data_IF_849822608627
#
_entry.id   IF_849822608627
#
_cell.length_a   1.000
_cell.length_b   1.000
_cell.length_c   1.000
_cell.angle_alpha   90.00
_cell.angle_beta   90.00
_cell.angle_gamma   90.00
#
_symmetry.space_group_name_H-M   'P 1'
#
loop_
_entity.id
_entity.type
_entity.pdbx_description
1 polymer ?
#
# COMPACT_ATOMS: atom_id res chain seq x y z
N UNK A 1 14.03 -0.08 13.28
CA UNK A 1 14.27 -1.85 12.80
C UNK A 1 14.56 -1.68 11.27
N UNK A 2 14.33 -0.63 10.84
CA UNK A 2 13.65 -0.43 9.02
C UNK A 2 13.17 -1.50 8.68
N UNK A 3 12.61 -2.05 8.94
CA UNK A 3 11.10 -3.02 8.60
C UNK A 3 10.04 -2.19 7.54
N UNK A 4 10.03 -0.43 7.66
CA UNK A 4 9.11 -0.18 7.47
C UNK A 4 9.70 0.74 5.97
N UNK A 5 8.72 1.09 5.12
CA UNK A 5 9.30 1.91 4.00
C UNK A 5 10.08 2.77 3.75
N UNK A 6 10.90 2.69 3.13
CA UNK A 6 12.17 3.69 2.60
C UNK A 6 11.42 5.00 2.98
N UNK A 7 10.03 5.53 2.11
CA UNK A 7 9.38 6.58 1.40
C UNK A 7 8.23 6.10 1.23
N UNK A 8 7.14 7.62 1.72
CA UNK A 8 5.68 6.92 1.38
C UNK A 8 5.31 8.18 0.74
N UNK A 9 4.68 7.95 -0.29
CA UNK A 9 3.89 8.97 -1.21
C UNK A 9 2.54 8.77 -1.31
N UNK A 10 1.68 9.83 -1.13
CA UNK A 10 0.40 9.54 -1.00
C UNK A 10 -0.19 10.81 -1.90
N UNK A 11 -1.20 10.28 -3.20
CA UNK A 11 -1.68 11.08 -4.21
C UNK A 11 -3.29 11.06 -4.17
N UNK A 12 -3.87 12.44 -4.72
CA UNK A 12 -5.39 12.14 -4.37
C UNK A 12 -5.84 12.67 -5.36
N UNK A 13 -6.29 11.78 -6.42
CA UNK A 13 -6.66 11.68 -7.77
C UNK A 13 -8.61 11.87 -7.71
N UNK A 14 -8.93 13.16 -7.34
CA UNK A 14 -10.06 13.15 -7.71
C UNK A 14 -10.93 11.78 -6.22
N UNK A 15 -11.80 10.91 -6.81
CA UNK A 15 -12.10 9.60 -5.74
C UNK A 15 -11.08 8.58 -5.67
N UNK A 16 -10.02 8.52 -6.43
CA UNK A 16 -9.04 7.35 -5.85
C UNK A 16 -7.44 8.20 -4.92
N UNK A 17 -7.75 7.83 -4.10
CA UNK A 17 -6.21 8.08 -3.39
C UNK A 17 -5.08 6.73 -3.48
N UNK A 18 -4.00 7.08 -4.01
CA UNK A 18 -2.82 6.20 -4.19
C UNK A 18 -1.91 6.25 -2.80
N UNK A 19 -1.98 5.48 -2.67
CA UNK A 19 -0.50 5.72 -1.76
C UNK A 19 0.46 4.31 -2.37
N UNK A 20 1.64 5.07 -2.02
CA UNK A 20 3.13 4.43 -2.74
C UNK A 20 4.22 3.93 -1.53
N UNK A 21 4.50 2.64 -1.65
CA UNK A 21 5.20 2.65 -0.61
C UNK A 21 6.56 2.04 -0.58
N UNK A 22 7.80 2.71 -0.99
CA UNK A 22 8.72 2.45 -1.54
C UNK A 22 9.96 1.86 -0.48
N UNK A 23 10.49 1.04 -1.61
CA UNK A 23 11.13 0.03 -0.51
C UNK A 23 10.55 -0.84 1.02
N UNK A 24 10.06 -1.49 0.33
CA UNK A 24 9.28 -2.17 1.91
C UNK A 24 10.13 -3.58 2.02
N UNK A 25 10.31 -3.93 0.95
CA UNK A 25 11.36 -5.26 1.18
C UNK A 25 12.45 -5.44 1.46
N UNK A 26 12.46 -5.93 2.51
CA UNK A 26 13.56 -6.38 3.99
C UNK A 26 15.28 -6.68 2.64
N UNK A 27 16.25 -6.99 3.27
CA UNK A 27 17.45 -7.47 2.71
C UNK A 27 16.96 -9.08 2.70
N UNK A 28 16.29 -9.63 4.08
CA UNK A 28 15.99 -11.00 4.00
C UNK A 28 14.74 -11.30 3.00
N UNK A 29 14.05 -10.56 2.57
CA UNK A 29 12.86 -11.05 1.22
C UNK A 29 13.83 -10.67 0.03
N UNK A 30 14.44 -9.71 -0.29
CA UNK A 30 14.59 -9.85 -1.41
C UNK A 30 15.59 -10.99 -1.91
N UNK A 31 16.18 -11.44 -0.70
CA UNK A 31 17.24 -12.54 -0.63
C UNK A 31 16.33 -13.56 -1.14
N UNK A 32 15.31 -14.17 0.18
CA UNK A 32 14.39 -15.33 -0.70
C UNK A 32 13.86 -15.20 -2.25
N UNK A 33 13.41 -14.06 -2.76
CA UNK A 33 12.94 -13.84 -3.78
C UNK A 33 13.77 -13.88 -5.08
N UNK A 34 15.04 -14.18 -4.19
CA UNK A 34 16.25 -14.63 -5.61
C UNK A 34 16.49 -15.91 -5.40
N UNK A 35 16.40 -16.38 -4.15
CA UNK A 35 16.95 -17.77 -3.97
C UNK A 35 16.10 -19.05 -4.26
N UNK A 36 14.56 -18.86 -4.62
CA UNK A 36 14.18 -19.35 -5.68
C UNK A 36 13.70 -19.22 -7.03
N UNK A 37 13.19 -20.03 -7.67
CA UNK A 37 13.26 -20.14 -9.21
C UNK A 37 12.14 -18.73 -9.47
N UNK A 38 12.20 -17.41 -9.76
CA UNK A 38 11.56 -16.06 -9.81
C UNK A 38 10.51 -16.12 -9.41
N UNK A 39 9.60 -16.87 -10.33
CA UNK A 39 8.39 -17.21 -10.23
C UNK A 39 7.65 -17.76 -8.55
N UNK A 40 8.21 -18.85 -7.86
CA UNK A 40 8.22 -19.09 -7.24
C UNK A 40 8.04 -17.79 -5.61
N UNK A 41 9.24 -17.68 -5.84
CA UNK A 41 9.92 -16.48 -4.63
C UNK A 41 9.06 -15.47 -4.74
N UNK A 42 8.33 -14.43 -6.01
CA UNK A 42 7.53 -13.80 -6.42
C UNK A 42 6.10 -14.14 -5.60
N UNK A 43 5.33 -15.19 -5.85
CA UNK A 43 4.32 -15.29 -5.38
C UNK A 43 4.79 -15.92 -4.11
N UNK A 44 5.81 -16.34 -3.33
CA UNK A 44 5.32 -16.13 -1.88
C UNK A 44 5.66 -14.97 -0.90
N UNK A 45 6.23 -14.21 -1.73
CA UNK A 45 6.70 -12.67 -0.86
C UNK A 45 4.81 -11.89 -1.17
N UNK A 46 4.60 -11.99 -2.51
CA UNK A 46 3.08 -11.59 -2.80
C UNK A 46 2.00 -12.24 -1.85
N UNK A 47 1.89 -13.15 -1.37
CA UNK A 47 1.34 -13.92 -0.46
C UNK A 47 1.46 -13.77 0.69
N UNK A 48 2.85 -13.65 1.25
CA UNK A 48 2.80 -12.85 2.70
C UNK A 48 2.22 -11.55 2.56
N UNK A 49 2.97 -10.40 1.71
CA UNK A 49 2.57 -8.98 1.94
C UNK A 49 0.69 -9.25 1.98
N UNK A 50 0.23 -9.89 0.59
CA UNK A 50 -0.88 -9.45 0.57
C UNK A 50 -1.68 -9.93 1.81
N UNK A 51 -1.21 -11.23 2.55
CA UNK A 51 -1.77 -11.39 4.11
C UNK A 51 -1.91 -10.31 4.94
N UNK A 52 -0.36 -9.50 4.95
CA UNK A 52 -0.30 -8.38 6.20
C UNK A 52 -1.44 -7.10 5.66
N UNK A 53 -1.15 -6.04 4.29
CA UNK A 53 -2.24 -5.96 3.94
C UNK A 53 -3.35 -6.10 4.37
N UNK A 54 -4.26 -6.95 4.04
CA UNK A 54 -5.14 -7.49 4.32
C UNK A 54 -5.84 -7.59 5.95
N UNK A 55 -5.00 -8.09 6.53
CA UNK A 55 -5.10 -7.96 8.36
C UNK A 55 -5.09 -6.55 8.65
N UNK A 56 -4.02 -5.80 8.10
CA UNK A 56 -3.88 -4.18 8.46
C UNK A 56 -5.35 -3.36 8.05
N UNK A 57 -6.18 -3.70 6.68
CA UNK A 57 -7.24 -3.25 6.25
C UNK A 57 -8.12 -2.14 7.15
N UNK A 58 -8.52 -2.73 7.97
CA UNK A 58 -9.28 -1.85 8.60
C UNK A 58 -9.17 -0.85 9.33
N UNK A 59 -7.86 -1.02 10.01
CA UNK A 59 -7.05 0.57 10.48
C UNK A 59 -6.52 1.24 9.28
N UNK A 60 -6.54 0.93 8.10
CA UNK A 60 -6.18 1.91 7.01
C UNK A 60 -7.72 2.53 6.83
N UNK A 61 -8.21 1.88 6.44
CA UNK A 61 -9.62 2.26 6.12
C UNK A 61 -10.44 3.48 7.22
N UNK A 62 -10.12 2.95 8.64
CA UNK A 62 -10.33 3.66 9.12
C UNK A 62 -9.34 5.25 9.31
N UNK A 63 -8.01 5.19 9.01
CA UNK A 63 -7.49 6.52 8.91
C UNK A 63 -7.33 6.86 7.77
N UNK A 64 -8.02 6.42 6.41
CA UNK A 64 -8.36 7.28 5.48
C UNK A 64 -9.68 7.87 5.72
N UNK A 65 -10.55 6.77 5.94
CA UNK A 65 -11.61 8.01 6.48
C UNK A 65 -11.93 9.32 7.58
N UNK A 66 -10.63 8.72 7.99
CA UNK A 66 -10.65 10.16 9.45
C UNK A 66 -9.63 11.31 8.25
N UNK A 67 -8.73 11.32 7.71
CA UNK A 67 -8.31 12.18 6.66
C UNK A 67 -9.46 12.56 5.94
N UNK A 68 -10.09 11.79 5.23
CA UNK A 68 -10.76 12.58 3.73
C UNK A 68 -11.99 12.74 3.74
N UNK A 69 -12.60 12.65 5.28
CA UNK A 69 -14.10 12.31 5.86
C UNK A 69 -14.78 11.59 4.80
N UNK A 70 -14.57 10.58 3.44
CA UNK A 70 -15.16 10.40 2.95
C UNK A 70 -14.65 8.50 3.61
N UNK A 71 -15.83 7.80 2.81
CA UNK A 71 -15.58 6.67 3.01
C UNK A 71 -14.94 5.60 2.49
N UNK A 72 -14.46 4.75 2.31
CA UNK A 72 -13.73 4.37 1.10
C UNK A 72 -14.98 2.99 0.44
N UNK A 73 -15.02 2.93 -0.86
CA UNK A 73 -15.14 2.07 -1.53
C UNK A 73 -14.72 0.25 -2.00
N UNK A 74 -13.63 0.92 -2.23
CA UNK A 74 -12.62 -0.64 -2.55
C UNK A 74 -11.18 -0.25 -2.36
N UNK A 75 -10.10 -1.30 -2.76
CA UNK A 75 -8.90 -0.89 -1.93
C UNK A 75 -8.50 -2.50 -3.11
N UNK A 76 -7.71 -1.86 -3.52
CA UNK A 76 -6.34 -2.71 -4.55
C UNK A 76 -5.19 -2.77 -3.96
N UNK A 77 -4.23 -3.54 -4.12
CA UNK A 77 -2.68 -3.35 -3.96
C UNK A 77 -2.12 -4.27 -4.63
N UNK A 78 -0.65 -3.95 -4.77
CA UNK A 78 0.35 -4.88 -5.49
C UNK A 78 2.00 -4.80 -4.75
N UNK A 79 2.31 -5.51 -5.04
CA UNK A 79 3.67 -5.15 -4.69
C UNK A 79 5.29 -5.68 -6.09
N UNK A 80 5.67 -4.81 -6.15
CA UNK A 80 6.87 -5.00 -7.33
C UNK A 80 7.98 -5.35 -6.53
N UNK A 81 8.20 -6.78 -7.02
CA UNK A 81 9.72 -7.38 -6.76
C UNK A 81 10.56 -6.97 -7.25
N UNK A 82 10.66 -5.93 -8.65
CA UNK A 82 11.59 -5.42 -9.35
C UNK A 82 12.34 -4.66 -8.54
N UNK A 83 11.61 -3.51 -7.93
CA UNK A 83 11.51 -2.33 -7.18
C UNK A 83 11.06 -2.30 -6.05
N UNK A 84 10.96 -3.58 -5.25
CA UNK A 84 10.22 -3.50 -4.00
C UNK A 84 9.35 -2.16 -3.57
N UNK A 85 9.08 -1.51 -4.22
CA UNK A 85 7.80 -0.90 -4.28
C UNK A 85 6.76 -1.39 -3.79
N UNK A 86 5.56 -0.70 -2.99
CA UNK A 86 3.68 -1.02 -2.86
C UNK A 86 3.29 -0.45 -3.48
N UNK A 87 2.25 -0.76 -3.77
CA UNK A 87 1.02 0.36 -4.24
C UNK A 87 -0.39 0.26 -3.50
N UNK A 88 -0.84 0.75 -3.00
CA UNK A 88 -2.23 0.55 -2.13
C UNK A 88 -3.14 2.10 -3.12
N UNK A 89 -4.18 1.47 -3.65
CA UNK A 89 -5.05 2.28 -4.58
C UNK A 89 -6.50 2.10 -3.49
N UNK A 90 -7.27 3.35 -3.07
CA UNK A 90 -8.38 3.40 -2.75
C UNK A 90 -9.55 3.93 -3.51
N UNK A 91 -10.57 3.48 -3.97
CA UNK A 91 -11.18 4.53 -4.41
C UNK A 91 -12.50 4.49 -3.32
N UNK A 92 -12.91 5.87 -3.23
CA UNK A 92 -13.60 6.30 -2.58
C UNK A 92 -15.28 6.84 -2.85
N UNK A 93 -15.96 6.72 -1.42
CA UNK A 93 -17.26 7.01 -2.06
C UNK A 93 -17.66 8.38 -2.99
N UNK A 94 -16.64 9.29 -2.75
CA UNK A 94 -16.95 10.23 -3.74
C UNK A 94 -15.86 11.30 -3.32
N UNK A 95 -15.06 12.46 -4.30
CA UNK A 95 -14.24 12.74 -3.92
C UNK A 95 -14.40 13.95 -3.11
N UNK A 96 -12.86 13.52 -2.21
CA UNK A 96 -13.03 14.34 -0.97
C UNK A 96 -13.08 15.64 -0.99
N UNK A 97 -13.48 16.59 -0.18
CA UNK A 97 -12.65 18.21 0.39
C UNK A 97 -11.94 18.48 0.04
N UNK A 98 -10.86 18.69 -1.44
CA UNK A 98 -9.43 19.25 -0.98
C UNK A 98 -8.85 20.05 0.27
N UNK A 99 -9.96 21.43 0.44
CA UNK A 99 -9.66 22.48 0.94
C UNK A 99 -9.57 21.56 2.88
N UNK A 100 -10.63 20.59 2.87
CA UNK A 100 -10.68 19.86 4.08
C UNK A 100 -8.91 18.87 4.54
N UNK A 101 -8.86 18.36 3.08
CA UNK A 101 -7.97 17.40 3.37
C UNK A 101 -6.64 17.93 3.54
N UNK A 102 -6.47 19.41 3.53
CA UNK A 102 -5.23 19.94 3.49
C UNK A 102 -5.32 20.60 4.58
N UNK A 103 -6.18 20.54 5.53
CA UNK A 103 -6.31 21.62 6.40
C UNK A 103 -5.51 21.10 7.98
N UNK A 104 -4.90 19.77 7.48
CA UNK A 104 -4.69 18.81 9.10
C UNK A 104 -3.32 19.51 9.50
#
# INVERSE_FOLDING_TARGET
MGLGPKDIHVYLLDDLLLIRLRGVLSAAEQHLAKSFPAEKGRDLLKQVRSHLIETTRPVMEAMVEKVTGVKILTMHHDLSIITGDEVILFTLTRSPDLREARMK
#
